data_IF_316347934657
#
_entry.id   IF_316347934657
#
_cell.length_a   1.000
_cell.length_b   1.000
_cell.length_c   1.000
_cell.angle_alpha   90.00
_cell.angle_beta   90.00
_cell.angle_gamma   90.00
#
_symmetry.space_group_name_H-M   'P 1'
#
loop_
_entity.id
_entity.type
_entity.pdbx_description
1 polymer ?
#
# COMPACT_ATOMS: atom_id res chain seq x y z
N UNK A 1 -47.70 1.71 -0.77
CA UNK A 1 -46.53 0.50 -0.10
C UNK A 1 -45.50 1.02 -1.26
N UNK A 2 -44.13 1.19 -0.45
CA UNK A 2 -43.99 1.54 0.48
C UNK A 2 -42.67 2.15 0.01
N UNK A 3 -42.13 3.40 0.62
CA UNK A 3 -40.61 4.10 -0.01
C UNK A 3 -39.95 3.26 0.85
N UNK A 4 -38.68 3.01 -0.41
CA UNK A 4 -37.23 2.96 0.32
C UNK A 4 -36.45 3.82 1.10
N UNK A 5 -36.68 4.04 2.25
CA UNK A 5 -35.70 5.27 2.96
C UNK A 5 -34.40 4.47 3.27
N UNK A 6 -32.93 5.22 3.16
CA UNK A 6 -31.94 4.52 4.02
C UNK A 6 -31.45 3.77 3.80
N UNK A 7 -30.29 3.65 2.69
CA UNK A 7 -28.82 3.23 3.35
C UNK A 7 -28.00 4.92 2.83
N UNK A 8 -28.08 5.20 3.91
CA UNK A 8 -27.29 6.83 4.27
C UNK A 8 -25.82 6.47 4.50
N UNK A 9 -25.64 5.89 3.67
CA UNK A 9 -23.58 5.45 2.76
C UNK A 9 -22.98 7.36 2.53
N UNK A 10 -22.04 7.34 3.03
CA UNK A 10 -21.25 8.70 2.64
C UNK A 10 -21.01 8.65 1.62
N UNK A 11 -21.63 9.57 0.42
CA UNK A 11 -20.79 9.36 -0.92
C UNK A 11 -19.42 9.37 -1.22
N UNK A 12 -18.97 7.99 -2.02
CA UNK A 12 -18.17 8.09 -2.45
C UNK A 12 -17.11 9.51 -3.23
N UNK A 13 -16.14 9.37 -2.60
CA UNK A 13 -15.04 10.59 -3.16
C UNK A 13 -13.90 10.33 -3.97
N UNK A 14 -14.40 10.90 -5.22
CA UNK A 14 -12.79 10.36 -6.22
C UNK A 14 -11.55 11.21 -6.00
N UNK A 15 -10.54 10.53 -5.82
CA UNK A 15 -9.01 11.34 -6.30
C UNK A 15 -9.49 13.09 -7.03
N UNK A 16 -8.84 14.29 -6.75
CA UNK A 16 -8.88 15.25 -7.39
C UNK A 16 -8.19 15.04 -8.69
N UNK A 17 -8.34 15.83 -9.63
CA UNK A 17 -7.95 15.54 -11.54
C UNK A 17 -6.64 16.79 -11.20
N UNK A 18 -6.51 17.49 -9.78
CA UNK A 18 -5.70 18.72 -10.04
C UNK A 18 -4.25 18.30 -10.19
N UNK A 19 -4.33 17.08 -9.04
CA UNK A 19 -2.99 16.65 -8.94
C UNK A 19 -2.81 15.13 -9.16
N UNK A 20 -1.89 14.48 -9.62
CA UNK A 20 -2.14 12.80 -9.18
C UNK A 20 -1.91 12.06 -8.56
N UNK A 21 -1.93 11.00 -8.22
CA UNK A 21 -1.85 10.04 -6.95
C UNK A 21 -0.37 10.68 -6.44
N UNK A 22 0.15 10.23 -6.83
CA UNK A 22 2.31 10.78 -6.24
C UNK A 22 1.89 11.90 -5.92
N UNK A 23 1.29 13.16 -6.34
CA UNK A 23 1.67 14.39 -5.46
C UNK A 23 0.41 13.85 -4.55
N UNK A 24 -0.38 13.74 -4.29
CA UNK A 24 -1.36 13.86 -3.55
C UNK A 24 -0.73 12.88 -2.03
N UNK A 25 0.39 12.15 -2.69
CA UNK A 25 0.96 11.54 -1.74
C UNK A 25 2.29 12.09 -0.81
N UNK A 26 2.52 13.20 -2.07
CA UNK A 26 3.66 13.92 -1.43
C UNK A 26 2.92 15.21 -0.62
N UNK A 27 1.27 15.19 -0.70
CA UNK A 27 0.92 16.07 0.43
C UNK A 27 0.90 15.59 1.69
N UNK A 28 0.13 14.18 2.03
CA UNK A 28 0.62 13.76 2.94
C UNK A 28 1.46 13.53 3.44
N UNK A 29 2.84 13.18 2.90
CA UNK A 29 4.38 13.41 3.16
C UNK A 29 4.14 14.82 3.82
N UNK A 30 4.05 16.21 3.17
CA UNK A 30 4.52 16.98 3.48
C UNK A 30 3.69 17.77 4.89
N UNK A 31 2.54 17.20 4.72
CA UNK A 31 2.06 17.10 6.49
C UNK A 31 2.15 16.44 7.55
N UNK A 32 2.55 15.27 7.31
CA UNK A 32 3.35 14.96 8.27
C UNK A 32 4.61 15.30 8.72
N UNK A 33 5.96 16.11 7.30
CA UNK A 33 6.76 17.02 7.59
C UNK A 33 6.47 17.94 8.63
N UNK A 34 5.80 18.75 8.33
CA UNK A 34 5.14 19.91 9.05
C UNK A 34 4.26 20.01 10.04
N UNK A 35 3.46 18.82 10.59
CA UNK A 35 3.11 18.89 11.73
C UNK A 35 3.53 18.18 12.32
N UNK A 36 4.68 17.27 12.07
CA UNK A 36 5.62 17.05 13.23
C UNK A 36 5.21 15.19 14.25
N UNK A 37 6.20 14.63 14.82
CA UNK A 37 5.70 13.65 15.65
C UNK A 37 4.07 13.53 16.06
N UNK A 38 3.90 15.11 16.67
CA UNK A 38 2.52 15.48 17.63
C UNK A 38 1.48 15.55 16.70
N UNK A 39 1.49 15.36 15.46
CA UNK A 39 0.79 15.68 13.97
C UNK A 39 -0.15 16.96 14.09
N UNK A 40 0.56 18.03 14.48
CA UNK A 40 -0.15 19.14 14.52
C UNK A 40 -0.58 19.63 13.29
N UNK A 41 -2.27 20.35 12.99
CA UNK A 41 -2.79 20.77 12.11
C UNK A 41 -2.04 21.78 11.46
N UNK A 42 -2.27 21.26 9.88
CA UNK A 42 -1.21 21.81 8.90
C UNK A 42 -2.04 23.02 7.95
N UNK A 43 -2.11 24.40 8.13
CA UNK A 43 -2.69 25.17 7.78
C UNK A 43 -2.75 24.98 5.67
N UNK A 44 -3.85 24.80 4.84
CA UNK A 44 -3.72 24.64 3.79
C UNK A 44 -2.92 25.38 2.71
N UNK A 45 -2.57 26.87 2.92
CA UNK A 45 -1.22 27.82 3.16
C UNK A 45 0.00 27.22 2.52
N UNK A 46 0.19 26.70 3.89
CA UNK A 46 1.63 26.27 4.54
C UNK A 46 1.79 24.72 3.47
N UNK A 47 1.16 23.71 4.18
CA UNK A 47 1.03 23.27 2.81
C UNK A 47 1.03 23.05 1.36
N UNK A 48 0.63 23.76 1.03
CA UNK A 48 0.26 24.44 -0.74
C UNK A 48 1.75 24.55 -1.27
N UNK A 49 2.23 25.60 -0.14
CA UNK A 49 3.41 26.34 -0.54
C UNK A 49 4.75 25.56 -0.56
N UNK A 50 5.19 24.30 0.37
CA UNK A 50 5.74 23.65 0.18
C UNK A 50 5.63 22.52 -0.69
N UNK A 51 4.79 22.64 -1.82
CA UNK A 51 4.24 21.71 -2.89
C UNK A 51 4.39 22.65 -4.34
N UNK A 52 4.23 24.17 -3.49
CA UNK A 52 4.28 24.77 -5.01
C UNK A 52 2.74 24.86 -5.55
N UNK A 53 1.71 24.21 -5.09
CA UNK A 53 0.00 23.97 -5.35
C UNK A 53 -0.78 25.41 -4.44
N UNK A 54 -1.57 25.29 -5.27
CA UNK A 54 -2.67 26.63 -4.54
C UNK A 54 -3.68 25.84 -3.48
N UNK A 55 -3.84 26.80 -2.45
CA UNK A 55 -4.73 26.27 -1.49
C UNK A 55 -5.88 25.80 -1.78
N UNK A 56 -6.52 25.89 -3.05
CA UNK A 56 -7.99 24.94 -3.65
C UNK A 56 -7.18 23.71 -3.76
N UNK A 57 -5.97 23.58 -4.50
CA UNK A 57 -5.91 22.29 -5.14
C UNK A 57 -5.57 21.20 -3.67
N UNK A 58 -4.89 21.71 -2.38
CA UNK A 58 -4.23 21.10 -1.55
C UNK A 58 -6.54 20.76 -0.94
N UNK A 59 -7.09 21.91 -0.89
CA UNK A 59 -8.63 21.63 -0.39
C UNK A 59 -8.85 20.46 -1.01
N UNK A 60 -9.11 20.37 -2.28
CA UNK A 60 -10.40 19.59 -2.92
C UNK A 60 -8.84 18.07 -2.81
N UNK A 61 -8.05 17.83 -3.03
CA UNK A 61 -6.99 16.96 -2.66
C UNK A 61 -7.60 15.76 -1.40
N UNK A 62 -7.59 16.88 -0.36
CA UNK A 62 -7.81 16.39 1.24
C UNK A 62 -8.94 15.22 1.19
N UNK A 63 -10.09 15.44 0.43
CA UNK A 63 -11.47 14.57 0.10
C UNK A 63 -11.56 13.23 0.20
N UNK A 64 -10.70 13.15 -0.42
CA UNK A 64 -10.52 11.44 -0.94
C UNK A 64 -9.63 10.79 0.22
N UNK A 65 -8.41 11.29 0.54
CA UNK A 65 -7.34 11.20 1.65
C UNK A 65 -8.66 10.61 2.84
N UNK A 66 -9.20 12.25 3.53
CA UNK A 66 -9.84 11.72 4.58
C UNK A 66 -10.78 10.63 4.70
N UNK A 67 -11.72 10.55 3.52
CA UNK A 67 -12.63 9.19 3.21
C UNK A 67 -11.88 7.81 3.51
N UNK A 68 -10.58 7.85 3.27
CA UNK A 68 -10.09 6.81 3.39
C UNK A 68 -9.38 6.58 4.39
N UNK A 69 -9.22 7.58 5.73
CA UNK A 69 -8.48 7.26 6.65
C UNK A 69 -7.31 7.64 7.03
N UNK A 70 -6.68 8.57 5.97
CA UNK A 70 -5.09 8.83 5.92
C UNK A 70 -5.01 9.96 6.35
N UNK A 71 -6.40 11.02 6.62
CA UNK A 71 -6.30 12.36 7.14
C UNK A 71 -7.55 12.90 7.96
N UNK A 72 -7.73 13.71 9.02
CA UNK A 72 -8.82 13.50 9.99
C UNK A 72 -9.49 15.18 9.26
N UNK A 73 -11.02 14.87 10.08
CA UNK A 73 -11.72 15.75 9.60
C UNK A 73 -11.13 17.28 10.31
N UNK A 74 -10.80 18.26 9.40
CA UNK A 74 -10.59 19.96 9.59
C UNK A 74 -10.70 20.52 8.29
N UNK A 75 -10.98 22.40 9.05
CA UNK A 75 -11.54 23.01 8.43
C UNK A 75 -10.03 23.99 7.98
N UNK A 76 -9.37 24.49 6.41
CA UNK A 76 -9.06 25.37 6.52
C UNK A 76 -6.96 24.54 6.71
N UNK A 77 -7.42 23.43 7.26
CA UNK A 77 -5.96 23.02 7.72
C UNK A 77 -5.82 21.70 7.20
N UNK A 78 -4.18 20.72 7.20
CA UNK A 78 -4.81 18.99 7.22
C UNK A 78 -4.16 18.78 8.81
N UNK A 79 -4.84 17.58 9.11
CA UNK A 79 -4.93 17.16 10.03
C UNK A 79 -4.47 15.14 9.83
N UNK A 80 -3.44 14.76 10.06
CA UNK A 80 -2.82 13.58 9.44
C UNK A 80 -3.31 13.06 10.42
N UNK A 81 -3.94 11.30 10.01
CA UNK A 81 -4.36 10.47 11.19
C UNK A 81 -2.76 9.73 11.62
N UNK A 82 -2.99 8.72 12.66
CA UNK A 82 -2.42 7.58 13.01
C UNK A 82 -1.84 7.20 11.59
N UNK A 83 -2.46 6.35 10.75
CA UNK A 83 -2.50 5.49 9.57
C UNK A 83 -2.01 6.53 8.46
N UNK A 84 -2.27 7.39 8.60
CA UNK A 84 -1.86 8.43 7.08
C UNK A 84 -0.01 8.78 7.57
N UNK A 85 0.29 9.16 9.08
CA UNK A 85 1.36 9.26 9.70
C UNK A 85 2.31 8.08 9.22
N UNK A 86 1.58 7.14 9.48
CA UNK A 86 2.38 5.57 9.97
C UNK A 86 2.93 5.23 8.08
N UNK A 87 1.85 5.41 7.80
CA UNK A 87 2.19 5.30 6.07
C UNK A 87 3.21 6.16 5.59
N UNK A 88 2.84 7.45 5.87
CA UNK A 88 4.37 8.19 5.43
C UNK A 88 5.84 8.20 6.06
N UNK A 89 5.80 8.08 7.14
CA UNK A 89 7.01 6.98 7.92
C UNK A 89 7.46 5.67 7.23
N UNK A 90 6.54 4.82 6.97
CA UNK A 90 6.89 3.57 5.71
C UNK A 90 7.47 3.92 4.34
N UNK A 91 6.63 5.17 3.94
CA UNK A 91 7.30 5.51 2.61
C UNK A 91 8.50 6.29 2.33
N UNK A 92 9.21 7.12 3.50
CA UNK A 92 10.48 6.97 3.61
C UNK A 92 11.89 5.80 3.88
N UNK A 93 11.09 4.85 4.57
CA UNK A 93 12.17 3.92 4.82
C UNK A 93 11.94 3.26 4.12
N UNK A 94 10.88 2.56 3.59
CA UNK A 94 10.20 0.91 2.92
C UNK A 94 9.56 1.31 2.22
N UNK A 95 9.70 1.63 1.43
CA UNK A 95 8.18 2.05 0.17
C UNK A 95 7.44 0.71 -0.36
N UNK A 96 7.75 -0.94 -0.22
CA UNK A 96 6.93 -1.88 -0.34
C UNK A 96 6.16 -1.96 0.49
N UNK A 97 6.60 -2.10 2.17
CA UNK A 97 5.92 -2.06 2.87
C UNK A 97 4.81 -1.30 3.09
N UNK A 98 5.17 0.45 2.48
CA UNK A 98 4.52 1.02 2.48
C UNK A 98 3.25 0.88 1.66
N UNK A 99 3.33 0.22 0.70
CA UNK A 99 2.24 -0.39 -0.02
C UNK A 99 1.57 -1.73 0.17
N UNK A 100 2.09 -2.42 1.15
CA UNK A 100 1.01 -3.55 1.82
C UNK A 100 0.48 -3.15 2.75
N UNK A 101 1.33 -1.63 3.56
CA UNK A 101 0.81 -1.26 4.69
C UNK A 101 -1.10 -0.92 3.97
N UNK A 102 -0.83 0.22 2.71
CA UNK A 102 -2.27 1.03 2.81
C UNK A 102 -2.89 0.05 1.40
N UNK A 103 -2.32 -1.09 1.23
CA UNK A 103 -3.28 -2.26 0.71
C UNK A 103 -3.99 -2.76 1.83
N UNK A 104 -3.60 -3.38 2.53
CA UNK A 104 -4.15 -3.86 4.04
C UNK A 104 -5.11 -2.54 4.65
N UNK A 105 -4.57 -1.48 4.63
CA UNK A 105 -5.94 -0.22 5.46
C UNK A 105 -7.24 -0.26 4.07
N UNK A 106 -6.73 -0.55 3.36
CA UNK A 106 -7.98 -0.37 1.80
C UNK A 106 -8.32 -1.57 1.37
N UNK A 107 -8.31 -2.55 2.00
CA UNK A 107 -8.80 -3.97 1.96
C UNK A 107 -10.61 -3.54 1.63
N UNK A 108 -10.88 -3.21 2.51
CA UNK A 108 -12.50 -3.04 2.50
C UNK A 108 -12.86 -1.54 2.09
N UNK A 109 -12.24 -0.87 1.26
CA UNK A 109 -12.93 0.25 0.91
C UNK A 109 -13.33 -0.26 -0.66
N UNK A 110 -14.52 0.77 -1.11
CA UNK A 110 -15.54 0.88 -2.04
C UNK A 110 -14.63 0.85 -3.22
N UNK A 111 -13.77 1.45 -3.88
CA UNK A 111 -12.80 1.23 -4.88
C UNK A 111 -12.09 0.04 -5.07
N UNK A 112 -11.49 -0.47 -4.05
CA UNK A 112 -10.92 -2.08 -3.86
C UNK A 112 -12.02 -2.66 -3.81
N UNK A 113 -13.39 -2.76 -3.57
CA UNK A 113 -14.58 -3.71 -3.97
C UNK A 113 -14.78 -3.84 -5.34
N UNK A 114 -14.54 -2.55 -5.66
CA UNK A 114 -15.13 -2.43 -7.08
C UNK A 114 -14.17 -3.05 -8.08
N UNK A 115 -13.10 -2.33 -7.81
CA UNK A 115 -12.15 -2.90 -8.68
C UNK A 115 -12.01 -4.45 -9.05
N UNK A 116 -11.97 -5.43 -7.59
CA UNK A 116 -12.15 -6.83 -7.56
C UNK A 116 -13.06 -7.27 -8.07
N UNK A 117 -14.36 -6.45 -8.12
CA UNK A 117 -15.78 -6.97 -8.99
C UNK A 117 -15.57 -6.97 -10.41
N UNK A 118 -15.00 -5.45 -11.58
CA UNK A 118 -14.60 -5.53 -12.88
C UNK A 118 -13.61 -6.36 -13.16
N UNK A 119 -12.33 -6.47 -12.38
CA UNK A 119 -11.35 -7.54 -12.84
C UNK A 119 -11.33 -8.94 -12.50
N UNK A 120 -12.44 -9.69 -11.87
CA UNK A 120 -12.56 -10.68 -11.33
C UNK A 120 -12.46 -11.46 -12.87
N UNK A 121 -13.00 -11.33 -13.99
CA UNK A 121 -13.35 -12.29 -15.03
C UNK A 121 -12.23 -11.74 -16.02
N UNK A 122 -11.59 -10.98 -16.03
CA UNK A 122 -10.66 -10.58 -17.36
C UNK A 122 -9.53 -9.38 -16.67
N UNK A 123 -8.36 -9.00 -17.34
CA UNK A 123 -8.28 -7.97 -17.43
C UNK A 123 -8.55 -6.51 -17.82
N UNK A 124 -8.20 -5.60 -17.60
CA UNK A 124 -8.82 -4.01 -18.63
C UNK A 124 -7.73 -3.22 -18.69
N UNK A 125 -8.03 -2.22 -19.74
CA UNK A 125 -7.31 -1.13 -19.85
C UNK A 125 -7.71 -0.28 -19.10
N UNK A 126 -6.36 0.14 -18.58
CA UNK A 126 -6.19 1.34 -17.25
C UNK A 126 -7.84 2.14 -17.41
N UNK A 127 -7.80 2.62 -19.08
CA UNK A 127 -9.05 4.13 -19.50
C UNK A 127 -10.16 3.45 -19.02
N UNK A 128 -10.47 2.46 -19.92
CA UNK A 128 -11.81 1.68 -19.13
C UNK A 128 -11.93 1.38 -18.25
N UNK A 129 -11.01 0.32 -17.39
CA UNK A 129 -11.44 0.72 -15.80
C UNK A 129 -11.59 1.81 -15.23
N UNK A 130 -11.18 2.92 -15.07
CA UNK A 130 -10.92 4.51 -14.55
C UNK A 130 -12.25 4.67 -14.90
N UNK A 131 -13.13 4.65 -16.21
CA UNK A 131 -14.20 5.18 -17.03
C UNK A 131 -15.23 4.07 -15.69
N UNK A 132 -15.00 2.82 -15.73
CA UNK A 132 -15.85 2.20 -15.15
C UNK A 132 -16.19 2.06 -13.21
N UNK A 133 -15.08 2.76 -12.99
CA UNK A 133 -14.93 2.87 -11.55
C UNK A 133 -15.27 4.74 -11.06
N UNK A 134 -15.06 5.01 -12.07
CA UNK A 134 -15.70 6.89 -11.82
C UNK A 134 -16.76 6.88 -12.34
N UNK A 135 -17.83 5.96 -12.59
CA UNK A 135 -18.80 6.20 -13.65
C UNK A 135 -20.34 6.26 -12.84
N UNK A 136 -20.88 7.69 -12.82
CA UNK A 136 -21.50 8.34 -12.05
C UNK A 136 -21.12 9.32 -10.80
N UNK A 137 -19.79 9.12 -10.60
CA UNK A 137 -19.14 10.15 -9.51
C UNK A 137 -18.36 11.27 -10.28
N UNK A 138 -17.82 11.08 -11.53
CA UNK A 138 -17.29 12.07 -11.80
C UNK A 138 -17.77 12.39 -13.23
N UNK A 139 -17.66 13.57 -13.93
CA UNK A 139 -17.45 14.08 -15.33
C UNK A 139 -16.60 14.03 -16.00
N UNK A 140 -15.12 14.15 -15.44
CA UNK A 140 -13.53 13.72 -15.66
C UNK A 140 -13.06 12.75 -15.48
N UNK A 141 -12.61 12.08 -16.84
CA UNK A 141 -11.74 10.57 -16.98
C UNK A 141 -10.72 11.17 -15.98
N UNK A 142 -9.52 12.33 -15.72
CA UNK A 142 -8.06 12.17 -14.83
C UNK A 142 -8.55 11.78 -13.49
N UNK A 143 -9.89 12.46 -13.33
CA UNK A 143 -10.65 11.62 -11.31
C UNK A 143 -10.08 9.93 -11.19
N UNK A 144 -10.86 9.58 -12.88
CA UNK A 144 -10.92 8.03 -12.54
C UNK A 144 -9.57 7.26 -12.96
N UNK A 145 -8.70 7.69 -13.54
CA UNK A 145 -7.66 7.32 -13.74
C UNK A 145 -6.49 7.54 -12.35
N UNK A 146 -6.49 8.77 -11.97
CA UNK A 146 -5.63 8.94 -10.78
C UNK A 146 -6.53 8.09 -9.24
N UNK A 147 -7.62 7.63 -9.79
CA UNK A 147 -8.18 6.04 -8.48
C UNK A 147 -7.47 4.98 -9.09
N UNK A 148 -7.25 4.26 -10.34
CA UNK A 148 -6.46 3.92 -11.03
C UNK A 148 -5.21 3.77 -10.12
N UNK A 149 -4.24 5.08 -10.76
CA UNK A 149 -3.13 4.92 -9.97
C UNK A 149 -2.65 4.76 -8.53
N UNK A 150 -4.01 4.97 -7.78
CA UNK A 150 -4.03 4.82 -6.35
C UNK A 150 -4.14 3.36 -5.99
N UNK A 151 -5.07 2.70 -6.48
CA UNK A 151 -5.10 1.58 -6.62
C UNK A 151 -3.65 0.38 -6.83
N UNK A 152 -3.13 0.89 -8.09
CA UNK A 152 -1.73 0.10 -8.27
C UNK A 152 -0.54 0.19 -7.35
N UNK A 153 -1.01 1.46 -6.82
CA UNK A 153 0.36 2.33 -5.74
C UNK A 153 -0.14 1.19 -4.69
N UNK A 154 -1.44 1.24 -4.41
CA UNK A 154 -1.75 0.03 -3.04
C UNK A 154 -1.74 -1.27 -3.59
N UNK A 155 -0.89 -1.69 -4.36
CA UNK A 155 -0.67 -3.49 -5.11
C UNK A 155 -2.36 -3.68 -4.97
N UNK A 156 -3.18 -3.43 -5.48
CA UNK A 156 -4.76 -3.62 -5.25
C UNK A 156 -4.67 -4.18 -6.71
N UNK A 157 -4.71 -3.64 -7.76
CA UNK A 157 -4.46 -3.54 -9.00
C UNK A 157 -2.39 -4.04 -9.29
N UNK A 158 -2.21 -4.65 -11.06
CA UNK A 158 -1.03 -4.23 -11.56
C UNK A 158 -1.19 -4.42 -12.90
N UNK A 159 -0.24 -3.96 -13.79
CA UNK A 159 -0.21 -4.08 -14.78
C UNK A 159 0.51 -5.61 -15.71
N UNK A 160 -0.94 -6.29 -16.79
CA UNK A 160 -0.05 -7.27 -17.32
C UNK A 160 0.76 -7.44 -17.80
N UNK A 161 1.62 -8.30 -18.91
CA UNK A 161 2.48 -8.14 -19.82
C UNK A 161 2.21 -7.49 -21.32
N UNK A 162 0.67 -7.65 -21.33
CA UNK A 162 0.07 -6.59 -22.54
C UNK A 162 -0.50 -5.37 -22.18
N UNK A 163 -0.22 -4.53 -20.73
CA UNK A 163 -0.78 -3.26 -20.80
C UNK A 163 -1.65 -3.13 -19.70
N UNK A 164 -2.35 -4.52 -19.25
CA UNK A 164 -4.00 -4.14 -19.13
C UNK A 164 -3.62 -4.22 -17.39
N UNK A 165 -4.84 -3.80 -16.32
CA UNK A 165 -4.77 -4.14 -15.39
C UNK A 165 -5.59 -5.10 -15.19
N UNK A 166 -5.20 -5.76 -14.11
CA UNK A 166 -5.46 -6.97 -13.26
C UNK A 166 -5.64 -7.02 -11.79
N UNK A 167 -6.16 -7.91 -11.05
CA UNK A 167 -5.90 -7.63 -9.54
C UNK A 167 -4.12 -8.29 -9.41
N UNK A 168 -3.99 -7.86 -8.47
CA UNK A 168 -2.87 -8.53 -8.14
C UNK A 168 -3.06 -9.72 -7.32
N UNK A 169 -2.89 -10.96 -7.74
CA UNK A 169 -2.83 -12.51 -6.89
C UNK A 169 -2.29 -12.00 -5.42
N UNK A 170 -3.90 -12.44 -4.68
CA UNK A 170 -3.39 -12.58 -3.38
C UNK A 170 -2.51 -13.67 -3.22
N UNK A 171 -1.08 -13.38 -2.89
CA UNK A 171 0.04 -14.15 -2.28
C UNK A 171 -0.60 -14.61 -1.37
N UNK A 172 -1.53 -15.43 -0.88
CA UNK A 172 -1.53 -16.77 -0.40
C UNK A 172 0.10 -16.99 0.05
N UNK A 173 0.62 -16.63 1.15
CA UNK A 173 2.16 -17.03 1.68
C UNK A 173 1.81 -18.38 2.20
N UNK A 174 1.62 -19.33 1.17
CA UNK A 174 1.80 -20.84 1.04
C UNK A 174 3.08 -20.64 1.71
N UNK A 175 3.23 -21.78 3.14
CA UNK A 175 4.79 -21.52 3.58
C UNK A 175 5.90 -22.19 2.33
N UNK A 176 6.86 -21.34 1.97
CA UNK A 176 7.83 -22.22 1.28
C UNK A 176 7.92 -23.79 1.59
N UNK A 177 7.35 -24.84 0.71
CA UNK A 177 7.54 -26.44 0.79
C UNK A 177 8.14 -26.52 1.28
N UNK A 178 8.16 -27.07 2.58
CA UNK A 178 9.57 -27.20 3.70
C UNK A 178 10.41 -28.32 2.94
N UNK A 179 11.64 -27.70 2.37
CA UNK A 179 12.60 -28.72 1.60
C UNK A 179 13.01 -29.99 2.03
N UNK A 180 12.31 -31.16 1.61
CA UNK A 180 12.91 -32.19 1.95
C UNK A 180 14.62 -32.12 2.44
N UNK A 181 14.43 -33.01 3.94
CA UNK A 181 15.89 -32.61 4.56
C UNK A 181 17.31 -32.80 3.82
N UNK A 182 17.89 -32.47 3.22
CA UNK A 182 19.06 -32.42 2.24
C UNK A 182 19.84 -33.81 2.64
N UNK A 183 20.04 -34.75 2.03
CA UNK A 183 20.88 -35.63 2.34
C UNK A 183 22.34 -34.85 3.00
N UNK A 184 22.79 -35.00 3.95
CA UNK A 184 24.06 -34.67 5.09
C UNK A 184 25.43 -33.70 3.52
N UNK A 185 25.29 -32.39 3.56
CA UNK A 185 25.94 -31.40 3.24
C UNK A 185 27.29 -31.53 4.06
N UNK A 186 28.33 -31.42 3.76
CA UNK A 186 29.57 -30.66 4.74
C UNK A 186 29.25 -29.22 5.43
N UNK A 187 28.65 -29.54 7.08
CA UNK A 187 28.89 -28.13 8.00
C UNK A 187 30.47 -28.02 7.98
N UNK A 188 31.44 -27.85 7.66
CA UNK A 188 33.00 -27.51 7.79
C UNK A 188 33.50 -27.07 6.62
N UNK A 189 32.90 -26.32 5.64
CA UNK A 189 33.36 -25.79 4.04
C UNK A 189 33.77 -24.08 5.26
N UNK A 190 34.76 -23.99 4.18
CA UNK A 190 35.55 -22.38 4.45
C UNK A 190 34.60 -21.52 3.90
N UNK A 191 34.72 -20.10 4.31
CA UNK A 191 34.19 -19.05 3.97
C UNK A 191 34.77 -18.59 2.18
N UNK A 192 35.87 -19.30 1.68
CA UNK A 192 36.46 -19.41 -0.02
C UNK A 192 35.39 -20.34 -0.08
N UNK A 193 35.34 -21.33 0.24
CA UNK A 193 34.32 -22.76 -0.86
C UNK A 193 33.13 -22.42 -1.10
N UNK A 194 32.66 -21.48 0.02
CA UNK A 194 31.32 -20.97 -0.13
C UNK A 194 30.98 -20.06 -0.83
N UNK A 195 32.21 -19.21 -1.04
CA UNK A 195 32.34 -18.30 -1.89
C UNK A 195 32.31 -18.57 -3.92
N UNK A 196 32.67 -19.84 -3.83
CA UNK A 196 32.86 -20.17 -5.51
C UNK A 196 31.53 -20.97 -5.17
N UNK A 197 30.69 -21.52 -4.26
CA UNK A 197 29.77 -22.05 -5.13
C UNK A 197 28.24 -21.53 -5.89
N UNK A 198 27.79 -22.10 -7.21
CA UNK A 198 26.87 -22.19 -7.34
C UNK A 198 25.40 -21.42 -6.99
N UNK A 199 24.85 -20.26 -7.74
CA UNK A 199 23.77 -19.35 -6.66
C UNK A 199 23.16 -20.70 -5.90
N UNK A 200 22.60 -20.99 -6.62
CA UNK A 200 21.53 -22.38 -6.32
C UNK A 200 22.15 -23.34 -5.01
N UNK A 201 23.38 -23.31 -4.74
CA UNK A 201 24.26 -24.21 -3.82
C UNK A 201 24.48 -23.34 -2.86
N UNK A 202 24.65 -21.60 -3.06
CA UNK A 202 25.10 -21.14 -1.90
C UNK A 202 23.58 -20.66 -1.16
N UNK A 203 22.56 -20.11 -2.32
CA UNK A 203 21.26 -19.73 -1.25
C UNK A 203 21.28 -21.54 -0.15
N UNK A 204 21.21 -22.73 -0.88
CA UNK A 204 20.51 -23.69 -0.19
C UNK A 204 21.75 -24.04 1.62
N UNK A 205 22.76 -23.34 0.99
CA UNK A 205 23.87 -23.41 2.47
C UNK A 205 23.34 -21.56 3.24
N UNK A 206 22.72 -20.77 2.68
CA UNK A 206 22.36 -20.04 3.80
C UNK A 206 21.30 -20.52 4.25
N UNK A 207 20.22 -20.74 3.94
CA UNK A 207 19.02 -21.65 4.34
C UNK A 207 19.35 -22.22 5.38
N UNK A 208 20.29 -23.40 5.38
CA UNK A 208 20.68 -24.43 6.20
C UNK A 208 20.98 -23.40 8.02
N UNK A 209 21.91 -22.18 7.24
CA UNK A 209 22.50 -21.29 8.61
C UNK A 209 21.37 -20.62 8.92
N UNK A 210 20.75 -20.58 8.15
CA UNK A 210 19.56 -19.19 8.80
C UNK A 210 18.60 -20.45 9.64
N UNK A 211 18.75 -21.33 9.40
CA UNK A 211 17.69 -22.65 10.41
C UNK A 211 18.55 -22.95 11.52
N UNK A 212 19.74 -23.00 11.70
CA UNK A 212 20.16 -23.47 12.69
C UNK A 212 20.65 -22.03 13.39
N UNK A 213 20.62 -20.99 12.85
CA UNK A 213 20.77 -19.98 13.69
C UNK A 213 19.53 -19.80 14.69
N UNK A 214 18.40 -19.89 13.58
CA UNK A 214 17.01 -19.82 14.77
C UNK A 214 16.25 -21.45 15.72
N UNK A 215 16.94 -22.28 15.49
CA UNK A 215 17.03 -23.33 16.40
C UNK A 215 17.59 -23.23 17.58
N UNK A 216 19.12 -22.51 17.59
CA UNK A 216 19.64 -22.09 18.56
C UNK A 216 19.12 -21.06 19.48
N UNK A 217 18.46 -19.80 18.83
CA UNK A 217 17.69 -19.32 18.73
C UNK A 217 16.67 -19.39 20.12
N UNK A 218 16.00 -20.90 19.68
CA UNK A 218 14.85 -21.38 19.95
C UNK A 218 15.08 -22.27 21.61
N UNK A 219 16.52 -22.58 21.30
CA UNK A 219 16.82 -23.61 22.54
C UNK A 219 17.13 -22.90 23.77
N UNK A 220 17.67 -21.34 23.77
CA UNK A 220 17.76 -20.77 25.05
C UNK A 220 16.76 -20.29 25.66
N UNK A 221 15.39 -20.68 25.71
CA UNK A 221 14.53 -20.52 26.61
C UNK A 221 13.24 -21.47 27.30
N UNK A 222 14.41 -22.50 27.90
CA UNK A 222 13.77 -23.21 28.73
C UNK A 222 14.33 -23.28 30.22
N UNK A 223 13.78 -22.71 31.06
CA UNK A 223 14.53 -22.35 32.48
C UNK A 223 13.18 -23.74 33.35
N UNK A 224 13.89 -24.38 33.97
CA UNK A 224 13.50 -25.94 34.64
C UNK A 224 12.54 -25.01 35.54
N UNK A 225 11.60 -25.96 35.59
CA UNK A 225 10.31 -25.62 36.75
C UNK A 225 11.04 -26.18 38.01
N UNK A 226 11.25 -26.05 39.52
CA UNK A 226 11.24 -26.06 40.88
C UNK A 226 10.45 -27.73 41.47
#
# INVERSE_FOLDING_TARGET
>A
MTPRQAESGVRPILPTERINARRQLELLDTAVELGGPEMLPVPFPEAGSRLRVGKATVQSAQGFMRQNGLLGPSRGALTVTAEGFRLSELRRTDSARARLYLRDLWKDAWFTRSASKLLRSAPEEATVLAQRLSRHLSKTAERGMHLVEWLEYALVVEEDGEGRMQLVAARVTTPPPTPAPPAAAPLLATAEEISGLPDSQFFAVMQAYRTLLASRAHAGSTTPPA
#
